data_IF_533910877478
#
_entry.id   IF_533910877478
#
_cell.length_a   1.000
_cell.length_b   1.000
_cell.length_c   1.000
_cell.angle_alpha   90.00
_cell.angle_beta   90.00
_cell.angle_gamma   90.00
#
_symmetry.space_group_name_H-M   'P 1'
#
loop_
_entity.id
_entity.type
_entity.pdbx_description
1 polymer ?
#
# COMPACT_ATOMS: atom_id res chain seq x y z
N UNK A 1 67.44 68.53 -47.49
CA UNK A 1 66.63 69.31 -46.79
C UNK A 1 65.15 69.18 -46.95
N UNK A 2 64.51 68.27 -46.15
CA UNK A 2 62.95 68.18 -47.02
C UNK A 2 62.00 68.90 -44.79
N UNK A 3 61.34 70.24 -44.76
CA UNK A 3 60.82 70.17 -43.88
C UNK A 3 59.37 69.21 -43.63
N UNK A 4 59.53 68.47 -42.60
CA UNK A 4 58.00 68.03 -41.87
C UNK A 4 57.22 68.69 -40.86
N UNK A 5 55.79 69.39 -41.93
CA UNK A 5 54.70 69.58 -41.29
C UNK A 5 54.10 69.02 -40.46
N UNK A 6 54.16 69.29 -38.97
CA UNK A 6 53.39 68.23 -37.87
C UNK A 6 51.93 69.14 -38.31
N UNK A 7 51.04 68.30 -38.30
CA UNK A 7 49.39 68.32 -38.39
C UNK A 7 49.30 68.09 -37.22
N UNK A 8 48.70 69.38 -36.14
CA UNK A 8 47.83 69.31 -35.31
C UNK A 8 46.61 68.98 -35.42
N UNK A 9 46.43 67.78 -34.24
CA UNK A 9 44.87 67.13 -34.23
C UNK A 9 43.74 67.82 -33.38
N UNK A 10 42.67 68.03 -33.88
CA UNK A 10 41.75 68.89 -33.26
C UNK A 10 41.65 68.40 -31.53
N UNK A 11 41.48 69.05 -30.46
CA UNK A 11 40.91 68.88 -29.22
C UNK A 11 39.72 68.31 -29.65
N UNK A 12 39.24 67.36 -28.68
CA UNK A 12 38.02 67.21 -28.53
C UNK A 12 37.63 67.49 -27.48
N UNK A 13 36.52 68.66 -27.70
CA UNK A 13 36.28 69.06 -26.27
C UNK A 13 35.18 68.38 -25.69
N UNK A 14 35.33 68.03 -24.20
CA UNK A 14 34.72 66.66 -23.47
C UNK A 14 33.23 67.04 -23.14
N UNK A 15 32.14 66.65 -23.69
CA UNK A 15 30.84 66.65 -23.72
C UNK A 15 30.62 67.41 -22.19
N UNK A 16 29.77 68.73 -22.42
CA UNK A 16 29.23 69.25 -21.02
C UNK A 16 28.36 68.30 -20.23
N UNK A 17 28.93 68.38 -18.98
CA UNK A 17 28.36 67.84 -17.98
C UNK A 17 27.00 68.81 -17.63
N UNK A 18 25.95 68.88 -18.00
CA UNK A 18 24.70 69.54 -17.60
C UNK A 18 24.33 69.02 -16.34
N UNK A 19 24.32 69.63 -14.91
CA UNK A 19 23.74 69.46 -13.51
C UNK A 19 22.28 68.87 -13.90
N UNK A 20 21.96 67.74 -13.76
CA UNK A 20 20.39 67.08 -13.72
C UNK A 20 19.90 67.94 -12.39
N UNK A 21 18.81 69.12 -12.86
CA UNK A 21 17.49 69.50 -12.07
C UNK A 21 17.10 69.09 -10.97
N UNK A 22 16.57 69.09 -10.06
CA UNK A 22 16.13 69.22 -8.52
C UNK A 22 14.97 68.00 -8.99
N UNK A 23 13.87 69.17 -10.17
CA UNK A 23 12.88 68.39 -11.19
C UNK A 23 13.02 67.18 -11.76
N UNK A 24 13.71 67.29 -12.44
CA UNK A 24 14.52 66.19 -13.38
C UNK A 24 15.00 64.44 -12.42
N UNK A 25 15.44 64.71 -11.67
CA UNK A 25 15.79 63.82 -10.67
C UNK A 25 14.25 63.34 -9.76
N UNK A 26 13.58 64.14 -8.95
CA UNK A 26 12.20 64.01 -8.51
C UNK A 26 11.22 62.93 -9.41
N UNK A 27 11.46 63.50 -10.81
CA UNK A 27 10.44 62.92 -11.69
C UNK A 27 10.79 61.22 -12.33
N UNK A 28 12.56 61.54 -12.73
CA UNK A 28 12.82 60.15 -12.51
C UNK A 28 12.48 58.97 -11.24
N UNK A 29 13.12 59.58 -9.95
CA UNK A 29 12.51 58.91 -8.92
C UNK A 29 11.19 58.59 -8.91
N UNK A 30 10.51 59.34 -9.25
CA UNK A 30 8.81 58.68 -9.28
C UNK A 30 8.62 57.48 -10.70
N UNK A 31 9.18 57.97 -11.89
CA UNK A 31 8.87 57.05 -12.91
C UNK A 31 9.68 55.77 -12.34
N UNK A 32 10.78 55.70 -11.91
CA UNK A 32 11.06 54.61 -11.26
C UNK A 32 10.58 53.55 -10.02
N UNK A 33 10.19 54.60 -9.22
CA UNK A 33 9.28 53.53 -8.11
C UNK A 33 8.03 52.97 -9.02
N UNK A 34 7.10 53.70 -9.90
CA UNK A 34 6.15 53.11 -10.32
C UNK A 34 6.54 51.77 -11.38
N UNK A 35 7.24 52.12 -12.21
CA UNK A 35 8.25 50.80 -13.00
C UNK A 35 8.28 49.54 -12.07
N UNK A 36 9.44 49.91 -10.75
CA UNK A 36 9.55 48.97 -9.92
C UNK A 36 8.13 48.23 -9.29
N UNK A 37 7.29 48.89 -8.67
CA UNK A 37 5.90 48.54 -8.49
C UNK A 37 5.24 47.49 -9.78
N UNK A 38 5.19 48.16 -10.80
CA UNK A 38 4.95 47.31 -12.14
C UNK A 38 5.53 45.80 -11.93
N UNK A 39 6.79 45.83 -12.00
CA UNK A 39 7.58 44.89 -12.15
C UNK A 39 7.10 43.62 -10.88
N UNK A 40 7.55 44.31 -9.27
CA UNK A 40 7.00 43.45 -8.25
C UNK A 40 5.52 42.88 -8.90
N UNK A 41 4.61 43.68 -9.10
CA UNK A 41 3.65 42.99 -9.57
C UNK A 41 3.63 41.98 -10.00
N UNK A 42 4.35 41.72 -11.24
CA UNK A 42 4.82 40.57 -12.52
C UNK A 42 5.16 39.25 -11.90
N UNK A 43 6.20 40.01 -10.73
CA UNK A 43 7.09 38.81 -10.10
C UNK A 43 6.38 37.84 -9.20
N UNK A 44 5.18 38.81 -8.54
CA UNK A 44 4.41 38.22 -7.64
C UNK A 44 3.73 37.47 -7.82
N UNK A 45 2.44 37.86 -9.18
CA UNK A 45 1.95 36.66 -9.98
C UNK A 45 2.50 35.52 -10.82
N UNK A 46 3.61 35.85 -11.18
CA UNK A 46 4.50 34.77 -11.93
C UNK A 46 4.83 33.28 -10.53
N UNK A 47 5.27 33.91 -9.65
CA UNK A 47 5.57 33.11 -8.16
C UNK A 47 3.93 32.22 -8.18
N UNK A 48 3.38 32.73 -7.78
CA UNK A 48 2.30 32.52 -7.61
C UNK A 48 1.62 31.40 -8.55
N UNK A 49 2.05 32.11 -9.96
CA UNK A 49 1.67 30.88 -10.80
C UNK A 49 2.55 29.61 -11.27
N UNK A 50 3.94 29.70 -10.69
CA UNK A 50 4.87 28.55 -10.47
C UNK A 50 4.15 27.61 -9.57
N UNK A 51 4.00 28.34 -7.90
CA UNK A 51 3.98 27.48 -6.85
C UNK A 51 2.85 26.86 -7.02
N UNK A 52 1.34 26.98 -7.98
CA UNK A 52 0.16 26.19 -8.23
C UNK A 52 0.65 25.55 -9.17
N UNK A 53 1.49 25.59 -10.33
CA UNK A 53 1.20 24.74 -10.88
C UNK A 53 2.73 23.54 -10.73
N UNK A 54 3.43 23.81 -10.10
CA UNK A 54 4.30 22.67 -9.19
C UNK A 54 3.40 21.95 -8.17
N UNK A 55 2.89 22.48 -7.25
CA UNK A 55 1.40 21.86 -6.38
C UNK A 55 0.81 20.94 -7.36
N UNK A 56 0.31 21.73 -7.87
CA UNK A 56 -0.93 20.42 -8.84
C UNK A 56 0.21 19.25 -9.91
N UNK A 57 1.88 19.45 -9.99
CA UNK A 57 2.17 18.27 -10.65
C UNK A 57 2.68 17.57 -9.53
N UNK A 58 3.25 18.15 -8.19
CA UNK A 58 3.28 16.71 -7.35
C UNK A 58 1.86 16.36 -6.91
N UNK A 59 1.26 16.71 -6.46
CA UNK A 59 -0.14 16.30 -6.11
C UNK A 59 -0.70 14.73 -7.50
N UNK A 60 -0.64 14.97 -8.40
CA UNK A 60 -0.46 14.36 -9.33
C UNK A 60 0.68 13.00 -9.60
N UNK A 61 1.23 13.49 -9.56
CA UNK A 61 2.69 12.77 -9.67
C UNK A 61 2.46 11.87 -8.45
N UNK A 62 2.07 12.02 -6.62
CA UNK A 62 1.95 11.67 -5.88
C UNK A 62 0.49 10.62 -5.92
N UNK A 63 -0.10 11.40 -6.20
CA UNK A 63 -1.37 10.28 -6.22
C UNK A 63 -0.83 9.03 -7.35
N UNK A 64 -0.60 9.57 -8.70
CA UNK A 64 -0.45 8.34 -9.74
C UNK A 64 1.05 7.41 -9.16
N UNK A 65 1.56 7.56 -8.21
CA UNK A 65 2.77 6.80 -7.67
C UNK A 65 2.11 6.13 -6.52
N UNK A 66 0.95 6.59 -5.50
CA UNK A 66 0.44 6.06 -4.16
C UNK A 66 -0.42 5.08 -4.72
N UNK A 67 -1.26 5.19 -6.42
CA UNK A 67 -2.12 4.19 -6.91
C UNK A 67 -1.57 3.31 -7.26
N UNK A 68 0.01 3.23 -8.21
CA UNK A 68 0.57 2.31 -8.60
C UNK A 68 1.13 1.38 -7.81
N UNK A 69 1.37 1.92 -6.63
CA UNK A 69 1.98 0.72 -5.53
C UNK A 69 1.18 -0.03 -4.86
N UNK A 70 -0.37 0.36 -4.72
CA UNK A 70 -1.59 -0.06 -4.31
C UNK A 70 -1.93 -1.37 -5.30
N UNK A 71 -1.54 -0.53 -6.17
CA UNK A 71 -2.03 -1.62 -7.86
C UNK A 71 -0.62 -3.04 -7.95
N UNK A 72 0.03 -2.77 -7.63
CA UNK A 72 1.07 -4.01 -7.43
C UNK A 72 0.81 -4.92 -6.25
N UNK A 73 0.59 -4.26 -5.33
CA UNK A 73 0.46 -5.03 -3.96
C UNK A 73 -1.01 -5.94 -4.33
N UNK A 74 -2.16 -5.08 -4.57
CA UNK A 74 -3.47 -6.09 -4.61
C UNK A 74 -3.08 -7.12 -6.21
N UNK A 75 -2.51 -6.60 -7.10
CA UNK A 75 -1.69 -8.00 -8.31
C UNK A 75 -1.59 -8.93 -7.72
N UNK A 76 -0.68 -8.89 -6.90
CA UNK A 76 0.55 -9.74 -5.90
C UNK A 76 -0.85 -10.73 -5.57
N UNK A 77 -1.52 -9.98 -4.10
CA UNK A 77 -2.13 -10.51 -3.48
C UNK A 77 -2.67 -12.21 -3.62
N UNK A 78 -2.52 -12.70 -2.81
CA UNK A 78 -2.99 -14.09 -3.19
C UNK A 78 -1.82 -15.33 -3.91
N UNK A 79 -0.80 -14.60 -3.81
CA UNK A 79 0.74 -15.48 -4.55
C UNK A 79 0.96 -16.63 -3.77
N UNK A 80 1.20 -18.01 -4.30
CA UNK A 80 1.80 -18.68 -2.79
C UNK A 80 0.39 -19.85 -2.08
N UNK A 81 -0.56 -19.13 -2.05
CA UNK A 81 -1.20 -19.92 -1.21
C UNK A 81 -3.26 -19.98 -1.58
N UNK A 82 -3.38 -18.91 -2.73
CA UNK A 82 -4.62 -18.99 -3.57
C UNK A 82 -5.19 -20.14 -4.17
N UNK A 83 -4.24 -21.00 -4.40
CA UNK A 83 -4.72 -22.59 -4.67
C UNK A 83 -4.96 -23.25 -4.38
N UNK A 84 -5.16 -23.36 -2.85
CA UNK A 84 -5.47 -23.88 -1.79
C UNK A 84 -6.38 -22.92 -0.64
N UNK A 85 -7.49 -22.52 -1.55
CA UNK A 85 -8.47 -21.49 -1.37
C UNK A 85 -8.94 -21.85 0.36
N UNK A 86 -9.27 -23.42 0.62
CA UNK A 86 -10.68 -23.99 0.81
C UNK A 86 -9.63 -24.17 1.77
N UNK A 87 -8.18 -24.61 1.95
CA UNK A 87 -7.65 -24.56 3.26
C UNK A 87 -7.24 -23.60 3.91
N UNK A 88 -6.80 -22.14 3.16
CA UNK A 88 -6.10 -21.22 3.18
C UNK A 88 -7.19 -20.07 3.85
N UNK A 89 -7.80 -19.70 3.07
CA UNK A 89 -8.38 -18.23 3.24
C UNK A 89 -9.47 -18.60 4.34
N UNK A 90 -9.72 -17.48 5.48
CA UNK A 90 -9.89 -17.68 6.58
C UNK A 90 -9.00 -17.84 8.12
N UNK A 91 -8.35 -19.29 7.66
CA UNK A 91 -7.37 -20.07 8.82
C UNK A 91 -6.45 -18.62 9.37
N UNK A 92 -6.67 -18.71 11.05
CA UNK A 92 -5.97 -17.59 11.46
C UNK A 92 -4.22 -18.17 11.21
N UNK A 93 -3.76 -16.96 11.05
CA UNK A 93 -2.43 -16.69 11.11
C UNK A 93 -1.99 -16.66 12.42
N UNK A 94 -0.63 -17.71 12.14
CA UNK A 94 0.57 -18.36 13.49
C UNK A 94 1.57 -18.08 12.57
N UNK A 95 2.03 -16.66 13.63
CA UNK A 95 3.22 -16.92 12.78
C UNK A 95 4.50 -16.25 14.41
N UNK A 96 5.59 -16.59 14.27
CA UNK A 96 6.38 -16.49 15.59
C UNK A 96 7.68 -16.28 14.96
N UNK A 97 8.74 -15.04 15.65
CA UNK A 97 10.16 -14.95 14.91
C UNK A 97 10.32 -15.18 16.22
N UNK A 98 11.94 -16.15 16.31
CA UNK A 98 12.34 -16.51 17.88
C UNK A 98 11.58 -16.99 19.10
N UNK A 99 10.44 -17.40 18.88
CA UNK A 99 9.51 -18.05 20.25
C UNK A 99 8.22 -16.80 20.32
N UNK A 100 8.76 -15.47 19.71
CA UNK A 100 7.62 -14.40 19.92
C UNK A 100 6.80 -14.55 18.93
N UNK A 101 5.57 -14.43 19.17
CA UNK A 101 4.38 -14.39 18.74
C UNK A 101 4.49 -12.57 17.17
N UNK A 102 4.38 -12.74 15.91
CA UNK A 102 4.41 -11.57 15.47
C UNK A 102 2.50 -11.27 15.49
N UNK A 103 1.81 -12.32 15.20
CA UNK A 103 0.91 -12.08 14.58
C UNK A 103 -0.15 -13.02 15.78
N UNK A 104 -1.44 -12.48 16.90
CA UNK A 104 -1.22 -10.56 16.16
C UNK A 104 -0.21 -9.96 16.96
N UNK A 105 -0.15 -9.07 16.64
CA UNK A 105 1.19 -7.86 17.45
C UNK A 105 0.24 -7.22 18.63
N UNK A 106 1.28 -7.01 19.19
CA UNK A 106 0.97 -6.47 20.39
C UNK A 106 0.14 -5.21 20.68
N UNK A 107 0.69 -4.30 19.53
CA UNK A 107 0.33 -2.94 19.09
C UNK A 107 0.41 -2.81 17.87
N UNK A 108 -0.48 -1.82 16.66
CA UNK A 108 0.36 -1.42 15.79
C UNK A 108 0.39 0.08 16.19
N UNK A 109 1.02 0.70 15.10
CA UNK A 109 0.99 2.28 14.96
C UNK A 109 0.10 3.02 13.76
N UNK A 110 0.55 4.28 14.57
CA UNK A 110 -0.73 4.63 13.50
C UNK A 110 -0.77 5.16 11.85
N UNK A 111 -1.70 4.85 11.06
CA UNK A 111 -3.23 4.59 11.56
C UNK A 111 -3.87 3.47 12.08
N UNK A 112 -2.67 2.69 12.17
CA UNK A 112 -3.48 1.28 12.65
C UNK A 112 -4.24 0.78 13.53
N UNK A 113 -3.88 1.59 14.59
CA UNK A 113 -3.62 1.25 16.23
C UNK A 113 -5.21 0.39 16.07
N UNK A 114 -6.10 0.89 15.65
CA UNK A 114 -8.07 0.01 16.13
C UNK A 114 -8.18 -1.17 14.98
N UNK A 115 -7.34 -0.93 14.11
CA UNK A 115 -7.49 -2.34 13.20
C UNK A 115 -8.01 -3.68 13.76
N UNK A 116 -6.70 -4.16 14.86
CA UNK A 116 -7.24 -5.72 15.60
C UNK A 116 -9.03 -5.44 16.31
N UNK A 117 -9.02 -4.56 17.09
CA UNK A 117 -10.38 -4.30 17.48
C UNK A 117 -11.33 -4.31 16.82
N UNK A 118 -11.26 -3.83 15.44
CA UNK A 118 -12.55 -3.93 13.80
C UNK A 118 -12.36 -5.39 13.69
N UNK A 119 -11.69 -6.31 13.07
CA UNK A 119 -10.87 -7.08 12.30
C UNK A 119 -11.28 -8.79 13.33
N UNK A 120 -11.23 -8.16 14.74
CA UNK A 120 -10.89 -9.38 15.62
C UNK A 120 -9.60 -10.88 15.89
N UNK A 121 -9.23 -11.04 14.57
CA UNK A 121 -8.33 -11.42 14.50
C UNK A 121 -7.51 -12.02 12.93
N UNK A 122 -6.26 -12.02 12.57
CA UNK A 122 -5.62 -11.90 11.05
C UNK A 122 -5.69 -12.99 10.77
N UNK A 123 -6.55 -13.31 10.03
CA UNK A 123 -6.17 -14.66 8.82
C UNK A 123 -6.21 -14.74 7.54
N UNK A 124 -5.65 -15.62 6.99
CA UNK A 124 -5.42 -15.62 5.51
C UNK A 124 -6.43 -15.17 4.76
N UNK A 125 -6.05 -13.88 3.43
CA UNK A 125 -7.26 -13.85 2.98
C UNK A 125 -5.82 -12.56 1.77
N UNK A 126 -6.28 -12.93 0.42
CA UNK A 126 -5.51 -12.25 -0.41
C UNK A 126 -5.71 -10.36 -0.22
N UNK A 127 -6.73 -10.14 -0.26
CA UNK A 127 -6.76 -8.33 -0.05
C UNK A 127 -8.04 -8.39 1.18
N UNK A 128 -8.23 -7.87 2.13
CA UNK A 128 -9.44 -7.45 2.95
C UNK A 128 -9.35 -5.62 3.36
N UNK A 129 -10.50 -5.41 3.15
CA UNK A 129 -11.09 -3.45 3.38
C UNK A 129 -11.49 -3.52 4.72
N UNK A 130 -10.88 -3.05 5.29
CA UNK A 130 -11.36 -2.95 6.94
C UNK A 130 -12.01 -1.59 6.95
N UNK A 131 -13.12 -0.87 6.91
CA UNK A 131 -13.70 0.25 7.41
C UNK A 131 -13.39 1.23 8.34
N UNK A 132 -13.46 2.27 8.72
CA UNK A 132 -13.56 3.07 9.60
C UNK A 132 -14.94 2.56 10.57
N UNK A 133 -15.28 2.27 11.31
CA UNK A 133 -16.77 1.70 11.88
C UNK A 133 -17.94 3.51 11.99
N UNK A 134 -16.95 4.46 11.59
CA UNK A 134 -18.19 5.42 12.44
C UNK A 134 -17.67 6.18 10.67
N UNK A 135 -17.66 5.58 9.65
CA UNK A 135 -17.73 5.75 8.12
C UNK A 135 -16.54 7.25 7.60
N UNK A 136 -15.90 7.83 8.03
CA UNK A 136 -15.25 9.35 8.39
C UNK A 136 -14.04 9.33 7.98
N UNK A 137 -13.52 8.09 8.41
CA UNK A 137 -12.26 7.99 7.72
C UNK A 137 -11.90 7.22 7.17
N UNK A 138 -10.52 7.04 6.40
CA UNK A 138 -9.97 6.59 5.53
C UNK A 138 -9.91 4.90 5.85
N UNK A 139 -10.25 4.34 4.65
CA UNK A 139 -10.38 2.59 5.00
C UNK A 139 -8.87 2.24 4.89
N UNK A 140 -8.67 0.92 5.68
CA UNK A 140 -7.22 0.09 5.93
C UNK A 140 -7.17 -0.90 4.74
N UNK A 141 -6.03 -1.14 4.21
CA UNK A 141 -6.09 -2.66 3.11
C UNK A 141 -5.29 -3.09 3.96
N UNK A 142 -5.46 -4.83 3.71
CA UNK A 142 -4.50 -5.79 4.09
C UNK A 142 -4.31 -6.39 2.86
N UNK A 143 -2.70 -6.69 2.38
CA UNK A 143 -3.00 -7.11 1.64
C UNK A 143 -1.72 -8.61 1.96
N UNK A 144 -2.00 -9.68 1.32
CA UNK A 144 -1.19 -10.71 1.88
C UNK A 144 -0.70 -10.85 0.70
N UNK A 145 0.35 -11.70 0.31
CA UNK A 145 1.07 -12.27 -0.68
C UNK A 145 2.34 -12.97 -0.28
N UNK A 146 2.52 -13.50 -1.10
CA UNK A 146 3.80 -14.99 -1.49
C UNK A 146 4.54 -13.99 -2.26
N UNK A 147 6.52 -14.77 -2.02
CA UNK A 147 7.35 -13.88 -3.10
C UNK A 147 7.74 -15.49 -3.67
N UNK A 148 6.82 -16.42 -3.66
CA UNK A 148 7.31 -17.44 -4.89
C UNK A 148 7.13 -17.86 -5.88
N UNK A 149 7.71 -18.01 -6.79
CA UNK A 149 8.03 -17.59 -8.32
C UNK A 149 7.66 -18.49 -9.08
N UNK A 150 7.71 -20.19 -8.77
CA UNK A 150 7.78 -20.96 -9.01
C UNK A 150 7.51 -22.09 -7.83
N UNK A 151 7.05 -23.35 -7.73
CA UNK A 151 6.80 -24.12 -6.59
C UNK A 151 5.56 -23.44 -5.99
N UNK A 152 4.72 -22.74 -6.40
CA UNK A 152 3.50 -22.79 -5.83
C UNK A 152 2.50 -23.78 -5.38
N UNK A 153 3.23 -25.16 -6.02
CA UNK A 153 2.01 -26.38 -5.47
C UNK A 153 2.42 -26.69 -4.74
N UNK A 154 1.07 -27.16 -3.85
CA UNK A 154 1.48 -27.67 -2.73
C UNK A 154 1.50 -29.18 -2.55
N UNK A 155 1.89 -29.05 -1.52
CA UNK A 155 2.68 -30.80 -1.32
C UNK A 155 2.02 -30.84 -0.11
N UNK A 156 1.77 -32.80 0.38
CA UNK A 156 0.76 -32.93 0.82
C UNK A 156 1.99 -33.55 1.91
N UNK A 157 1.73 -33.60 3.44
CA UNK A 157 1.95 -34.26 4.70
C UNK A 157 1.98 -36.05 4.06
N UNK A 158 3.27 -36.97 4.62
CA UNK A 158 3.15 -37.99 4.62
C UNK A 158 3.03 -38.78 5.87
N UNK A 159 3.26 -37.52 6.97
CA UNK A 159 3.00 -38.19 8.67
C UNK A 159 3.24 -36.68 9.12
N UNK A 160 3.03 -36.76 10.26
CA UNK A 160 3.07 -35.41 11.14
C UNK A 160 3.76 -34.78 11.14
N UNK A 161 4.44 -33.34 11.87
CA UNK A 161 5.48 -33.06 11.62
C UNK A 161 5.90 -33.41 13.06
N UNK A 162 7.47 -33.47 12.81
CA UNK A 162 8.54 -34.29 14.22
C UNK A 162 9.06 -32.38 15.00
N UNK A 163 9.08 -32.47 15.97
CA UNK A 163 9.73 -31.27 16.88
C UNK A 163 11.35 -31.24 17.33
N UNK A 164 11.49 -32.61 17.43
CA UNK A 164 12.86 -32.64 17.64
C UNK A 164 13.53 -33.57 16.79
N UNK A 165 14.04 -33.87 15.92
CA UNK A 165 14.44 -32.19 15.14
C UNK A 165 12.94 -31.75 14.66
N UNK A 166 12.83 -30.32 14.26
CA UNK A 166 11.83 -30.06 14.00
C UNK A 166 11.69 -30.08 12.30
N UNK A 167 10.75 -30.93 11.75
CA UNK A 167 11.05 -31.17 10.37
C UNK A 167 9.60 -31.16 10.08
N UNK A 168 9.37 -31.32 8.23
CA UNK A 168 8.17 -31.78 8.28
C UNK A 168 8.27 -33.09 7.15
N UNK A 169 7.47 -34.13 7.03
CA UNK A 169 7.58 -35.16 6.40
C UNK A 169 6.30 -35.09 5.02
N UNK A 170 6.97 -34.81 3.53
CA UNK A 170 6.28 -34.60 2.75
C UNK A 170 6.27 -35.12 1.83
N UNK A 171 5.30 -35.62 0.61
CA UNK A 171 5.60 -36.61 -0.90
C UNK A 171 6.96 -36.21 -1.62
N UNK A 172 7.15 -34.93 -1.47
CA UNK A 172 8.65 -34.44 -2.15
C UNK A 172 8.89 -33.08 -1.31
N UNK A 173 9.91 -32.64 -2.05
CA UNK A 173 10.87 -30.92 -1.17
C UNK A 173 11.15 -30.30 -2.27
N UNK A 174 10.47 -30.53 -3.25
CA UNK A 174 11.29 -29.90 -4.88
C UNK A 174 10.90 -28.62 -5.04
N UNK A 175 9.92 -28.12 -4.52
CA UNK A 175 9.36 -26.79 -4.48
C UNK A 175 9.91 -25.83 -3.76
N UNK A 176 10.49 -26.26 -2.49
CA UNK A 176 11.46 -25.81 -1.17
C UNK A 176 12.63 -25.44 -1.43
N UNK A 177 13.33 -24.25 -1.00
CA UNK A 177 15.03 -23.95 -1.08
C UNK A 177 15.24 -23.62 0.23
N UNK A 178 16.33 -23.34 0.80
CA UNK A 178 16.73 -23.31 2.22
C UNK A 178 16.97 -21.69 2.24
N UNK A 179 15.85 -21.62 3.52
CA UNK A 179 15.92 -20.23 3.79
C UNK A 179 14.38 -19.41 3.39
N UNK A 180 14.09 -20.41 2.39
CA UNK A 180 12.15 -19.94 2.12
C UNK A 180 11.15 -20.02 3.40
N UNK A 181 10.16 -19.44 3.52
CA UNK A 181 9.25 -19.34 4.03
C UNK A 181 8.08 -20.25 3.46
N UNK A 182 7.38 -21.05 4.45
CA UNK A 182 6.31 -21.97 4.17
C UNK A 182 4.89 -21.40 4.60
N UNK A 183 3.67 -22.00 4.47
CA UNK A 183 2.45 -21.94 5.00
C UNK A 183 2.39 -23.12 5.46
N UNK A 184 1.91 -23.72 6.18
CA UNK A 184 1.32 -25.16 7.18
C UNK A 184 0.10 -25.38 6.88
N UNK A 185 -1.03 -25.43 6.58
CA UNK A 185 -2.42 -25.61 6.50
C UNK A 185 -2.74 -27.13 6.60
N UNK A 186 -3.93 -27.16 7.44
CA UNK A 186 -4.30 -28.39 7.96
C UNK A 186 -5.93 -28.46 7.16
N UNK A 187 -6.29 -30.27 6.56
CA UNK A 187 -7.27 -30.36 5.81
C UNK A 187 -8.42 -30.17 7.57
N UNK A 188 -9.73 -29.98 6.92
CA UNK A 188 -10.42 -29.83 7.44
C UNK A 188 -10.96 -31.13 7.56
N UNK A 189 -11.08 -31.61 9.42
CA UNK A 189 -12.25 -33.23 9.73
C UNK A 189 -13.54 -32.68 9.57
N UNK A 190 -14.44 -33.48 8.97
CA UNK A 190 -15.40 -33.18 8.60
C UNK A 190 -16.85 -32.77 9.41
N UNK A 191 -15.92 -32.31 10.98
CA UNK A 191 -17.30 -31.54 11.85
C UNK A 191 -16.72 -30.69 12.05
N UNK A 192 -16.25 -29.97 12.25
CA UNK A 192 -15.69 -28.26 12.76
C UNK A 192 -16.21 -26.81 12.45
N UNK A 193 -16.49 -27.12 11.11
CA UNK A 193 -17.17 -25.60 10.95
C UNK A 193 -16.40 -24.27 10.58
N UNK A 194 -15.61 -24.82 11.34
CA UNK A 194 -14.19 -23.02 11.46
C UNK A 194 -12.82 -23.87 11.08
N UNK A 195 -12.28 -23.10 10.52
CA UNK A 195 -11.00 -23.41 9.44
C UNK A 195 -9.74 -23.44 10.58
N UNK A 196 -8.76 -24.94 11.11
CA UNK A 196 -7.64 -24.74 11.88
C UNK A 196 -6.82 -23.26 11.27
N UNK A 197 -6.10 -23.17 12.21
CA UNK A 197 -5.07 -22.17 12.23
C UNK A 197 -3.82 -22.67 10.97
N UNK A 198 -3.54 -21.73 10.36
CA UNK A 198 -1.98 -21.80 9.13
C UNK A 198 -1.01 -21.47 10.20
N UNK A 199 0.39 -21.79 10.13
CA UNK A 199 1.58 -21.87 10.57
C UNK A 199 2.23 -21.36 9.76
N UNK A 200 2.85 -20.09 9.62
CA UNK A 200 4.02 -19.62 8.48
C UNK A 200 5.78 -20.17 9.89
N UNK A 201 6.09 -21.29 9.18
CA UNK A 201 7.32 -21.04 9.23
C UNK A 201 8.80 -21.17 8.51
N UNK A 202 10.05 -21.64 8.72
CA UNK A 202 11.01 -21.35 7.63
C UNK A 202 11.52 -22.68 7.79
N UNK A 203 11.75 -22.74 6.02
CA UNK A 203 12.96 -24.08 5.76
C UNK A 203 14.36 -23.68 6.42
N UNK A 204 15.06 -24.58 7.18
CA UNK A 204 16.41 -24.08 7.65
C UNK A 204 17.10 -23.86 6.64
N UNK A 205 18.21 -22.88 6.73
CA UNK A 205 19.42 -22.52 6.28
C UNK A 205 20.47 -23.24 5.51
N UNK A 206 20.39 -24.71 6.19
CA UNK A 206 21.31 -25.70 6.01
C UNK A 206 20.34 -26.69 5.07
N UNK A 207 19.45 -26.23 4.88
CA UNK A 207 18.73 -27.27 3.74
C UNK A 207 19.78 -27.53 2.35
N UNK A 208 19.92 -28.58 2.03
CA UNK A 208 20.66 -28.57 0.62
C UNK A 208 19.69 -28.98 -0.69
N UNK A 209 18.51 -29.09 -0.55
CA UNK A 209 17.77 -29.56 -1.58
C UNK A 209 17.60 -31.35 -1.94
N UNK A 210 17.40 -31.98 -0.76
CA UNK A 210 17.81 -33.31 -1.04
C UNK A 210 16.32 -34.04 -1.47
N UNK A 211 15.52 -33.97 -2.58
CA UNK A 211 14.18 -34.19 -2.47
C UNK A 211 14.00 -35.62 -2.49
N UNK A 212 15.08 -36.53 -2.22
CA UNK A 212 14.70 -38.07 -2.38
C UNK A 212 14.45 -38.70 -0.95
N UNK A 213 14.43 -37.84 0.35
CA UNK A 213 14.37 -38.33 1.72
C UNK A 213 12.28 -37.47 1.81
N UNK A 214 11.74 -36.86 1.05
CA UNK A 214 10.41 -36.26 1.75
C UNK A 214 10.74 -35.61 2.86
N UNK A 215 12.15 -35.29 3.49
CA UNK A 215 12.22 -34.60 4.85
C UNK A 215 12.39 -33.19 4.82
N UNK A 216 11.46 -32.10 4.99
CA UNK A 216 12.17 -30.62 5.04
C UNK A 216 12.17 -29.90 6.84
N UNK A 217 13.71 -29.72 6.86
CA UNK A 217 14.05 -29.32 7.98
C UNK A 217 13.96 -28.13 8.13
N UNK A 218 12.91 -27.57 9.26
CA UNK A 218 13.26 -25.96 9.46
C UNK A 218 13.69 -25.72 10.57
N UNK A 219 13.92 -24.25 10.35
CA UNK A 219 14.92 -23.76 10.85
C UNK A 219 14.92 -21.66 10.28
N UNK A 220 15.32 -20.96 11.26
CA UNK A 220 15.51 -19.60 10.65
C UNK A 220 14.54 -18.75 11.19
N UNK A 221 14.00 -17.40 10.30
CA UNK A 221 13.58 -16.53 11.18
C UNK A 221 12.09 -16.70 11.79
N UNK A 222 11.04 -17.62 11.33
CA UNK A 222 9.98 -18.02 11.42
C UNK A 222 9.97 -19.36 12.05
N UNK A 223 11.06 -19.27 13.10
CA UNK A 223 10.95 -21.42 13.46
C UNK A 223 11.24 -20.40 15.13
N UNK A 224 10.76 -21.75 15.62
CA UNK A 224 10.81 -21.59 17.05
C UNK A 224 10.84 -23.28 17.10
N UNK A 225 12.40 -23.14 17.80
CA UNK A 225 13.21 -24.45 18.22
C UNK A 225 12.35 -25.50 19.48
N UNK A 226 12.24 -26.87 19.06
CA UNK A 226 11.61 -28.05 19.92
C UNK A 226 10.75 -27.95 20.83
N UNK A 227 9.95 -27.27 21.10
CA UNK A 227 8.82 -27.07 21.69
C UNK A 227 7.51 -26.67 21.29
N UNK A 228 7.41 -25.86 20.09
CA UNK A 228 6.75 -25.42 19.63
C UNK A 228 5.01 -26.26 19.10
N UNK A 229 4.37 -26.20 20.26
CA UNK A 229 3.32 -26.82 20.57
C UNK A 229 1.94 -26.61 19.32
N UNK A 230 2.55 -25.78 18.56
CA UNK A 230 1.50 -25.31 17.16
C UNK A 230 1.90 -26.00 16.41
N UNK A 231 3.31 -26.51 15.62
CA UNK A 231 3.77 -27.67 14.66
C UNK A 231 3.42 -28.57 15.29
N UNK A 232 3.45 -29.02 16.23
CA UNK A 232 2.91 -30.63 16.60
C UNK A 232 1.42 -30.99 16.79
N UNK A 233 0.74 -29.32 16.74
CA UNK A 233 -0.74 -29.72 16.21
C UNK A 233 -1.55 -30.17 14.89
N UNK A 234 -0.36 -30.51 13.94
CA UNK A 234 -0.27 -30.28 12.57
C UNK A 234 -0.56 -32.23 12.28
N UNK A 235 -1.49 -32.81 11.93
CA UNK A 235 -1.39 -34.38 11.43
C UNK A 235 -0.85 -34.64 10.09
N UNK A 236 -0.93 -35.61 9.16
CA UNK A 236 -0.47 -36.35 8.19
C UNK A 236 -1.55 -35.74 7.18
N UNK A 237 -2.54 -34.99 7.39
CA UNK A 237 -3.54 -34.59 6.49
C UNK A 237 -3.04 -32.88 6.84
N UNK A 238 -1.91 -32.10 7.00
CA UNK A 238 -1.66 -31.17 6.43
C UNK A 238 -0.87 -31.29 5.16
N UNK A 239 -1.17 -29.82 4.80
CA UNK A 239 -0.49 -28.93 3.29
C UNK A 239 0.91 -28.28 3.60
N UNK A 240 2.12 -27.87 3.03
CA UNK A 240 2.15 -27.45 3.10
C UNK A 240 2.83 -26.64 1.52
N UNK A 241 2.87 -25.29 1.76
CA UNK A 241 2.51 -24.43 0.73
C UNK A 241 3.97 -23.39 0.38
N UNK A 242 4.60 -23.07 -0.67
CA UNK A 242 5.88 -22.05 -0.47
C UNK A 242 5.53 -20.73 -0.82
N UNK A 243 5.37 -20.20 0.45
CA UNK A 243 5.34 -18.11 0.34
C UNK A 243 6.73 -17.57 -0.33
N UNK A 244 7.41 -18.58 -0.62
CA UNK A 244 8.99 -17.99 -0.88
C UNK A 244 9.86 -17.00 0.05
N UNK A 245 10.86 -16.74 -0.02
CA UNK A 245 12.03 -15.82 0.55
C UNK A 245 11.13 -14.22 1.31
N UNK A 246 10.46 -13.39 0.67
CA UNK A 246 9.89 -12.53 1.39
C UNK A 246 8.10 -12.63 1.36
N UNK A 247 7.79 -13.31 1.69
CA UNK A 247 6.42 -12.92 2.23
C UNK A 247 5.86 -11.69 2.58
N UNK A 248 4.49 -11.42 2.27
CA UNK A 248 4.37 -10.01 3.06
C UNK A 248 2.90 -10.39 3.34
N UNK A 249 2.71 -9.52 4.55
CA UNK A 249 1.43 -9.14 5.09
C UNK A 249 1.56 -7.46 5.12
N UNK A 250 0.71 -6.60 4.41
CA UNK A 250 0.97 -5.26 4.32
C UNK A 250 -0.55 -4.93 4.92
N UNK A 251 0.18 -3.86 5.65
CA UNK A 251 -1.58 -2.67 5.95
C UNK A 251 -0.82 -1.50 5.30
N UNK A 252 -1.82 -0.85 4.86
CA UNK A 252 -1.98 0.42 4.04
C UNK A 252 -3.12 0.96 4.66
N UNK A 253 -2.74 2.21 4.85
CA UNK A 253 -3.71 3.51 5.18
C UNK A 253 -3.13 4.80 5.31
N UNK A 254 -4.26 5.54 5.36
CA UNK A 254 -3.83 7.38 5.45
C UNK A 254 -3.32 7.76 6.74
N UNK A 255 -2.06 8.16 6.84
CA UNK A 255 -1.61 8.67 8.14
C UNK A 255 -1.97 10.14 8.62
N UNK A 256 -2.05 10.86 9.66
CA UNK A 256 -2.52 11.93 9.73
C UNK A 256 -1.67 13.10 9.52
N UNK A 257 -0.48 12.93 8.62
CA UNK A 257 0.66 13.87 8.08
C UNK A 257 0.00 13.79 6.44
N UNK A 258 -1.49 13.47 5.79
CA UNK A 258 -2.08 12.97 4.67
C UNK A 258 -1.30 12.33 3.83
N UNK A 259 -0.72 11.15 4.34
CA UNK A 259 0.18 10.36 3.61
C UNK A 259 -0.12 8.96 3.17
N UNK A 260 -0.33 8.58 2.38
CA UNK A 260 -0.15 6.68 2.40
C UNK A 260 0.89 6.41 2.75
N UNK A 261 0.42 5.61 4.06
CA UNK A 261 1.63 4.78 4.30
C UNK A 261 1.49 3.30 4.35
N UNK A 262 2.42 2.48 5.02
CA UNK A 262 2.78 0.65 4.50
C UNK A 262 3.22 0.57 5.98
N UNK A 263 2.35 -0.75 6.63
CA UNK A 263 3.34 -1.09 7.51
C UNK A 263 3.38 -3.29 7.31
N UNK A 264 4.21 -3.70 7.56
CA UNK A 264 4.42 -5.21 7.43
C UNK A 264 4.33 -5.77 8.62
N UNK A 265 3.74 -6.80 8.58
CA UNK A 265 3.58 -7.26 9.93
C UNK A 265 4.05 -8.69 10.02
N UNK A 266 4.71 -8.88 8.86
CA UNK A 266 5.82 -10.08 9.05
C UNK A 266 6.95 -9.69 9.23
N UNK A 267 7.65 -8.46 9.24
CA UNK A 267 8.28 -7.42 9.38
C UNK A 267 8.44 -7.55 11.20
N UNK A 268 9.45 -8.51 12.01
CA UNK A 268 8.79 -8.30 13.01
C UNK A 268 9.95 -7.01 13.99
N UNK A 269 10.33 -6.54 13.36
CA UNK A 269 11.61 -5.53 13.82
C UNK A 269 10.96 -4.15 13.12
N UNK A 270 9.88 -3.64 12.69
CA UNK A 270 9.25 -2.47 12.18
C UNK A 270 8.69 -1.93 13.42
N UNK A 271 8.77 -1.21 13.56
CA UNK A 271 8.15 -0.43 15.13
C UNK A 271 7.55 1.03 14.23
N UNK A 272 7.77 0.92 13.12
CA UNK A 272 7.40 2.70 12.36
C UNK A 272 6.54 2.37 11.09
N UNK A 273 5.55 2.95 10.32
CA UNK A 273 4.91 2.77 9.45
C UNK A 273 6.30 3.39 8.26
N UNK A 274 5.99 2.93 7.14
CA UNK A 274 6.77 3.38 5.42
C UNK A 274 6.14 4.22 4.88
N UNK A 275 6.26 5.37 4.76
CA UNK A 275 5.72 6.56 3.89
C UNK A 275 5.82 5.90 2.50
N UNK A 276 5.07 6.16 1.95
CA UNK A 276 4.56 5.82 0.28
C UNK A 276 4.70 6.88 -0.53
N UNK A 277 3.72 7.86 -0.25
CA UNK A 277 3.27 8.67 -0.80
C UNK A 277 2.52 10.23 -0.51
N UNK A 278 2.77 11.69 -0.18
CA UNK A 278 2.54 12.54 0.44
C UNK A 278 1.49 13.02 -0.47
N UNK A 279 0.31 14.47 0.90
CA UNK A 279 -0.44 14.76 -0.21
C UNK A 279 -1.99 13.60 -0.88
N UNK A 280 -2.18 12.51 0.44
CA UNK A 280 -3.21 11.38 -0.07
C UNK A 280 -4.08 11.85 1.52
N UNK A 281 -5.00 12.67 0.84
CA UNK A 281 -5.99 12.76 2.15
C UNK A 281 -6.96 11.57 2.59
N UNK A 282 -7.35 10.74 1.72
CA UNK A 282 -8.67 9.98 1.77
C UNK A 282 -8.25 8.61 0.92
N UNK A 283 -8.61 7.24 1.35
CA UNK A 283 -8.77 6.41 0.45
C UNK A 283 -9.95 5.47 0.86
N UNK A 284 -10.59 5.06 -0.38
CA UNK A 284 -11.62 4.37 0.36
C UNK A 284 -11.60 3.04 -0.83
N UNK A 285 -12.04 1.85 -0.90
CA UNK A 285 -12.30 0.86 -1.44
C UNK A 285 -13.45 0.16 -1.61
N UNK A 286 -13.96 -0.28 -2.73
CA UNK A 286 -15.09 -1.75 -2.43
C UNK A 286 -14.48 -3.08 -3.38
N UNK A 287 -15.26 -3.93 -2.63
CA UNK A 287 -15.37 -5.39 -3.40
C UNK A 287 -15.70 -5.27 -4.61
N UNK A 288 -15.24 -6.11 -6.05
CA UNK A 288 -15.72 -6.94 -6.80
C UNK A 288 -15.74 -7.93 -6.89
N UNK A 289 -16.78 -8.38 -6.46
CA UNK A 289 -17.47 -9.74 -6.07
C UNK A 289 -17.96 -10.79 -6.99
N UNK A 290 -17.61 -12.17 -7.19
CA UNK A 290 -18.58 -13.16 -8.94
C UNK A 290 -19.16 -14.49 -7.33
N UNK A 291 -19.67 -14.00 -6.77
CA UNK A 291 -20.68 -15.11 -6.17
C UNK A 291 -20.97 -16.21 -6.95
N UNK A 292 -21.69 -16.04 -8.07
CA UNK A 292 -22.32 -17.40 -8.89
C UNK A 292 -21.36 -17.87 -9.55
N UNK A 293 -20.17 -17.21 -9.26
CA UNK A 293 -18.89 -17.69 -10.48
C UNK A 293 -18.75 -18.07 -11.92
N UNK A 294 -18.99 -17.18 -12.40
CA UNK A 294 -20.19 -17.20 -13.75
C UNK A 294 -19.45 -15.70 -14.27
N UNK A 295 -18.60 -15.51 -14.05
CA UNK A 295 -17.77 -14.24 -14.16
C UNK A 295 -17.84 -12.94 -14.40
N UNK A 296 -19.31 -12.70 -13.92
CA UNK A 296 -19.98 -11.61 -13.78
C UNK A 296 -19.55 -11.04 -12.26
N UNK A 297 -18.88 -9.37 -12.31
CA UNK A 297 -18.50 -8.81 -11.38
C UNK A 297 -19.67 -8.07 -10.45
N UNK A 298 -19.91 -7.74 -9.44
CA UNK A 298 -21.12 -7.16 -8.58
C UNK A 298 -20.12 -6.44 -7.55
N UNK A 299 -19.54 -5.04 -7.93
CA UNK A 299 -19.20 -3.94 -6.97
C UNK A 299 -20.63 -4.46 -5.40
N UNK A 300 -19.67 -4.43 -4.30
CA UNK A 300 -20.28 -4.73 -2.95
C UNK A 300 -19.01 -4.14 -2.41
N UNK A 301 -20.01 -3.12 -0.98
CA UNK A 301 -19.19 -2.14 0.34
C UNK A 301 -18.82 -3.67 1.42
N UNK A 302 -17.51 -3.32 1.71
CA UNK A 302 -17.13 -3.55 2.96
C UNK A 302 -17.80 -3.64 4.37
N UNK A 303 -19.12 -3.87 3.87
CA UNK A 303 -20.39 -3.76 5.09
C UNK A 303 -21.11 -5.32 5.07
N UNK A 304 -21.13 -5.21 6.41
CA UNK A 304 -22.44 -6.59 6.46
C UNK A 304 -21.76 -7.83 6.29
N UNK A 305 -21.78 -8.88 5.46
CA UNK A 305 -21.43 -9.83 4.82
C UNK A 305 -20.13 -9.77 4.30
N UNK A 306 -19.57 -8.62 3.88
CA UNK A 306 -18.68 -8.04 3.09
C UNK A 306 -17.61 -7.59 3.87
N UNK A 307 -18.17 -7.14 5.42
CA UNK A 307 -17.38 -6.93 6.52
C UNK A 307 -15.88 -7.07 6.69
N UNK A 308 -15.13 -6.64 7.16
CA UNK A 308 -13.66 -6.98 7.67
C UNK A 308 -13.80 -8.06 8.70
N UNK A 309 -14.75 -8.03 9.85
CA UNK A 309 -15.11 -8.55 11.02
C UNK A 309 -15.71 -9.89 10.51
N UNK A 310 -16.80 -9.85 9.13
CA UNK A 310 -17.28 -11.08 8.71
C UNK A 310 -16.81 -12.12 7.94
N UNK A 311 -15.64 -11.16 7.18
CA UNK A 311 -14.74 -12.18 6.28
C UNK A 311 -13.49 -12.73 6.84
N UNK A 312 -13.45 -12.17 8.46
CA UNK A 312 -12.26 -12.68 9.30
C UNK A 312 -13.14 -13.75 10.27
N UNK A 313 -13.84 -13.91 10.55
CA UNK A 313 -14.73 -14.79 11.35
C UNK A 313 -13.90 -16.24 11.55
N UNK A 314 -13.53 -16.91 10.71
CA UNK A 314 -12.50 -17.92 10.47
C UNK A 314 -13.76 -19.10 10.35
N UNK A 315 -14.81 -18.99 9.99
CA UNK A 315 -15.87 -19.82 9.27
C UNK A 315 -15.47 -20.04 7.55
N UNK A 316 -16.22 -21.31 7.33
CA UNK A 316 -16.09 -21.95 5.93
C UNK A 316 -16.48 -21.33 4.64
N UNK A 317 -17.80 -20.64 5.53
CA UNK A 317 -18.64 -18.85 4.53
C UNK A 317 -17.43 -17.91 4.46
N UNK A 318 -17.05 -17.61 5.11
CA UNK A 318 -16.39 -16.66 5.35
C UNK A 318 -15.27 -16.82 4.63
N UNK A 319 -14.06 -17.90 4.38
CA UNK A 319 -13.28 -18.56 3.35
C UNK A 319 -13.79 -18.23 1.50
N UNK A 320 -15.58 -18.82 1.45
CA UNK A 320 -15.90 -18.97 0.00
C UNK A 320 -16.21 -17.59 -0.28
N UNK A 321 -16.39 -16.55 0.81
CA UNK A 321 -16.92 -15.22 0.43
C UNK A 321 -15.57 -14.82 0.04
N UNK A 322 -14.15 -14.91 0.82
CA UNK A 322 -12.88 -14.33 0.11
C UNK A 322 -12.30 -14.59 -1.42
N UNK A 323 -13.14 -15.81 -1.24
CA UNK A 323 -12.74 -16.59 -2.85
C UNK A 323 -13.62 -15.90 -3.99
N UNK A 324 -14.65 -15.13 -3.38
CA UNK A 324 -15.51 -14.77 -4.33
C UNK A 324 -15.13 -13.05 -4.69
N UNK A 325 -14.36 -13.02 -4.55
CA UNK A 325 -13.71 -11.74 -4.65
C UNK A 325 -12.74 -11.99 -5.55
N UNK A 326 -13.37 -10.92 -6.42
CA UNK A 326 -12.27 -11.19 -7.76
C UNK A 326 -11.67 -9.84 -8.23
N UNK A 327 -11.63 -8.71 -7.68
CA UNK A 327 -11.58 -7.03 -7.70
C UNK A 327 -11.40 -5.98 -6.51
N UNK A 328 -10.53 -5.49 -6.99
CA UNK A 328 -10.50 -4.15 -5.46
C UNK A 328 -11.07 -2.79 -6.62
N UNK A 329 -11.49 -2.20 -6.29
CA UNK A 329 -11.67 -0.88 -6.51
C UNK A 329 -11.59 0.25 -6.10
N UNK A 330 -10.45 0.64 -6.09
CA UNK A 330 -9.73 1.66 -4.80
C UNK A 330 -9.94 3.11 -5.40
N UNK A 331 -10.36 4.23 -4.59
CA UNK A 331 -10.29 5.32 -4.83
C UNK A 331 -8.97 6.37 -3.60
N UNK A 332 -8.55 7.51 -4.26
CA UNK A 332 -7.68 8.08 -3.66
C UNK A 332 -8.43 9.55 -3.74
N UNK A 333 -8.41 10.66 -2.82
CA UNK A 333 -8.18 11.49 -2.71
C UNK A 333 -7.25 12.47 -2.57
N UNK A 334 -6.35 12.80 -3.51
CA UNK A 334 -5.19 13.49 -3.07
C UNK A 334 -5.47 15.11 -2.99
N UNK A 335 -4.38 15.91 -2.48
CA UNK A 335 -4.67 16.95 -1.98
C UNK A 335 -3.32 17.72 -2.18
N UNK A 336 -3.17 18.93 -2.52
CA UNK A 336 -2.28 20.28 -3.01
C UNK A 336 -1.24 20.12 -0.99
N UNK A 337 0.10 20.68 -1.22
CA UNK A 337 0.50 20.70 0.08
C UNK A 337 0.31 22.54 0.55
N UNK A 338 0.11 23.57 -0.55
CA UNK A 338 -0.23 24.77 -0.66
C UNK A 338 -1.21 24.95 -0.58
N UNK A 339 -1.86 25.94 0.49
CA UNK A 339 -3.03 26.80 0.47
C UNK A 339 -3.04 27.59 -0.65
N UNK A 340 -3.91 27.98 -1.73
CA UNK A 340 -4.37 29.38 -1.96
C UNK A 340 -5.42 30.43 -1.13
N UNK A 341 -4.73 31.53 -1.34
CA UNK A 341 -5.23 32.57 -1.17
C UNK A 341 -6.81 32.94 -1.22
N UNK A 342 -7.50 32.15 -2.64
CA UNK A 342 -9.00 32.07 -2.42
C UNK A 342 -9.43 30.94 -2.59
N UNK A 343 -10.66 30.45 -2.43
CA UNK A 343 -11.31 29.75 -2.71
C UNK A 343 -10.97 29.11 -4.40
N UNK A 344 -10.42 27.67 -4.32
CA UNK A 344 -10.04 27.03 -5.58
C UNK A 344 -10.84 25.90 -6.41
N UNK A 345 -11.16 24.88 -5.27
CA UNK A 345 -12.22 24.17 -4.68
C UNK A 345 -13.83 23.85 -5.08
N UNK A 346 -14.75 23.07 -5.52
CA UNK A 346 -15.83 23.03 -4.80
C UNK A 346 -16.27 22.67 -3.28
N UNK A 347 -17.52 22.80 -2.97
CA UNK A 347 -17.66 22.55 -1.56
C UNK A 347 -17.64 20.95 -1.65
N UNK A 348 -17.84 20.06 -2.78
CA UNK A 348 -18.26 18.96 -2.83
C UNK A 348 -17.15 18.39 -3.83
N UNK A 349 -16.13 17.53 -3.87
CA UNK A 349 -15.45 16.92 -4.86
C UNK A 349 -16.31 15.75 -5.61
N UNK A 350 -15.48 15.94 -6.98
CA UNK A 350 -16.38 14.91 -7.65
C UNK A 350 -16.55 12.63 -7.38
N UNK A 351 -17.14 12.38 -7.72
CA UNK A 351 -17.64 11.19 -6.94
C UNK A 351 -17.06 10.46 -7.36
N UNK A 352 -16.11 9.18 -6.40
CA UNK A 352 -15.67 8.09 -6.28
C UNK A 352 -16.45 7.20 -7.13
N UNK A 353 -15.96 5.99 -7.37
CA UNK A 353 -17.11 4.88 -7.88
C UNK A 353 -18.55 5.51 -8.11
N UNK A 354 -18.87 6.52 -8.88
CA UNK A 354 -20.00 7.16 -9.06
C UNK A 354 -20.79 6.39 -10.36
N UNK A 355 -20.17 4.95 -11.05
CA UNK A 355 -21.14 4.47 -11.64
C UNK A 355 -21.28 3.31 -10.91
N UNK A 356 -21.24 3.09 -9.61
CA UNK A 356 -21.45 2.54 -8.98
C UNK A 356 -22.63 2.50 -7.71
N UNK A 357 -23.43 1.59 -6.88
CA UNK A 357 -24.29 2.08 -6.04
C UNK A 357 -23.89 2.53 -4.67
N UNK A 358 -22.46 3.01 -4.96
CA UNK A 358 -21.78 2.66 -3.22
C UNK A 358 -20.75 3.74 -4.02
N UNK A 359 -21.48 5.08 -4.32
CA UNK A 359 -20.78 6.89 -5.05
C UNK A 359 -20.04 6.80 -3.27
N UNK A 360 -18.73 7.00 -3.70
CA UNK A 360 -18.22 8.52 -2.42
C UNK A 360 -18.18 9.79 -2.98
N UNK A 361 -18.57 10.79 -2.27
CA UNK A 361 -17.81 12.15 -2.16
C UNK A 361 -17.75 12.74 -0.94
N UNK A 362 -16.50 13.83 -1.04
CA UNK A 362 -15.81 14.54 0.46
C UNK A 362 -16.60 15.70 0.38
N UNK A 363 -17.06 16.03 1.20
CA UNK A 363 -17.38 17.37 1.18
C UNK A 363 -16.23 18.33 1.70
N UNK A 364 -16.24 19.67 1.63
CA UNK A 364 -14.83 20.29 2.02
C UNK A 364 -15.45 21.69 2.96
N UNK A 365 -15.18 22.03 3.90
CA UNK A 365 -15.18 23.28 4.32
C UNK A 365 -14.67 24.50 3.52
N UNK A 366 -14.63 25.58 4.18
CA UNK A 366 -14.57 27.04 3.23
C UNK A 366 -12.78 27.26 3.69
N UNK A 367 -12.09 26.62 4.50
CA UNK A 367 -10.89 26.49 4.28
C UNK A 367 -9.88 25.56 3.81
N UNK A 368 -10.66 24.29 3.69
CA UNK A 368 -10.54 23.06 2.95
C UNK A 368 -10.77 23.26 0.99
N UNK A 369 -11.62 23.96 0.87
CA UNK A 369 -11.86 24.72 -0.72
C UNK A 369 -10.62 25.30 -1.14
N UNK A 370 -10.02 25.67 -0.17
CA UNK A 370 -8.12 27.10 -0.88
C UNK A 370 -7.71 26.36 -0.98
N UNK A 371 -7.20 24.64 -0.71
CA UNK A 371 -6.53 23.64 -1.58
C UNK A 371 -7.22 22.98 -2.86
N UNK A 372 -6.26 23.15 -3.74
CA UNK A 372 -6.49 21.69 -4.72
C UNK A 372 -6.88 20.15 -4.85
N UNK A 373 -7.65 19.85 -5.19
CA UNK A 373 -7.86 18.09 -5.23
C UNK A 373 -7.89 17.70 -6.47
N UNK A 374 -7.46 16.57 -6.09
CA UNK A 374 -8.12 15.51 -7.40
C UNK A 374 -8.23 13.99 -6.59
N UNK A 375 -9.37 13.64 -7.33
CA UNK A 375 -9.65 12.05 -6.75
C UNK A 375 -9.43 11.12 -8.11
N UNK A 376 -8.73 9.98 -8.09
CA UNK A 376 -8.61 9.15 -8.34
C UNK A 376 -9.53 8.06 -8.47
N UNK A 377 -9.56 6.82 -9.26
CA UNK A 377 -9.60 6.05 -9.01
C UNK A 377 -9.75 4.95 -9.99
N UNK A 378 -9.22 3.43 -9.46
CA UNK A 378 -8.82 2.16 -10.62
C UNK A 378 -9.73 0.78 -10.25
N UNK A 379 -9.93 0.28 -10.82
CA UNK A 379 -10.29 -1.54 -10.55
C UNK A 379 -9.29 -2.28 -10.74
N UNK A 380 -8.58 -2.81 -9.69
CA UNK A 380 -7.29 -3.76 -10.02
C UNK A 380 -7.94 -5.53 -9.99
N UNK A 381 -7.51 -6.01 -10.75
CA UNK A 381 -8.14 -7.46 -10.75
C UNK A 381 -6.95 -8.23 -9.84
N UNK A 382 -7.47 -9.17 -8.70
CA UNK A 382 -6.80 -10.15 -8.11
C UNK A 382 -6.48 -11.22 -9.23
N UNK A 383 -5.16 -11.07 -9.72
CA UNK A 383 -4.94 -12.07 -10.63
C UNK A 383 -4.81 -13.60 -10.49
N UNK A 384 -4.42 -14.11 -8.35
CA UNK A 384 -4.28 -15.10 -8.15
C UNK A 384 -5.45 -15.57 -7.58
N UNK A 385 -6.66 -14.68 -7.46
CA UNK A 385 -7.64 -14.83 -7.09
C UNK A 385 -9.17 -15.45 -8.18
N UNK A 386 -8.33 -15.05 -9.50
CA UNK A 386 -9.09 -15.42 -10.63
C UNK A 386 -9.24 -16.81 -11.21
N UNK A 387 -8.28 -17.64 -10.69
CA UNK A 387 -7.83 -18.79 -11.27
C UNK A 387 -8.73 -19.84 -10.25
N UNK A 388 -9.06 -19.47 -8.51
CA UNK A 388 -9.84 -19.93 -7.50
C UNK A 388 -11.63 -19.96 -7.80
N UNK A 389 -12.20 -20.93 -9.21
CA UNK A 389 -13.57 -21.84 -8.77
C UNK A 389 -13.92 -21.98 -7.85
N UNK A 390 -15.20 -21.57 -7.45
CA UNK A 390 -15.56 -21.38 -6.13
C UNK A 390 -16.84 -22.63 -6.46
#
# INVERSE_FOLDING_TARGET
MKKQSESMAPLMRPPFQGGLSLIELMVAMAIGLVVSLAIFSVISVSEARKRNTTGANDMNQNGAFALYQLDQAIRSAGTGFSQQYTLTFGCAINAKNSGKAMIPPASLPDPFSNLTANIGAFRMAPVIISQDPNGKLSDTLIVMAGSAGYGEMPIESTSAPTASPSALHLLNTLSFSAGQQLLLAERLGDSSGSLPACLIESVDTAYSGSASTGVLPLGGQFYTAGTDKALTSYSSNSVALNLGFTPSLQLYGVGSNNALVAFDLLNGTATSVDQIADGVLEMHAIYGVDQANNGTIAWTAPTGSYAASALLDGSVDAGKRIAAIKAIRIGLITRSAVEDKNVVSPATLPFMFGDTDFPYAKTLNEAEQKFRYRVLDATIPLRNALVVSN
#
